data_IF_243569391861
#
_entry.id   IF_243569391861
#
_cell.length_a   1.000
_cell.length_b   1.000
_cell.length_c   1.000
_cell.angle_alpha   90.00
_cell.angle_beta   90.00
_cell.angle_gamma   90.00
#
_symmetry.space_group_name_H-M   'P 1'
#
loop_
_entity.id
_entity.type
_entity.pdbx_description
1 polymer ?
#
# COMPACT_ATOMS: atom_id res chain seq x y z
N UNK A 1 -15.55 3.06 -2.55
CA UNK A 1 -14.30 3.01 -1.22
C UNK A 1 -14.00 1.25 -0.94
N UNK A 2 -15.82 1.05 -0.82
CA UNK A 2 -16.26 -0.63 -0.54
C UNK A 2 -15.67 -1.96 -2.14
N UNK A 3 -15.63 -1.52 -3.34
CA UNK A 3 -14.94 -2.04 -4.24
C UNK A 3 -13.69 -2.07 -4.00
N UNK A 4 -12.46 -1.14 -3.66
CA UNK A 4 -11.24 -1.43 -3.16
C UNK A 4 -11.21 -2.82 -2.10
N UNK A 5 -11.89 -2.40 -1.27
CA UNK A 5 -11.40 -3.86 0.15
C UNK A 5 -12.00 -5.39 -0.23
N UNK A 6 -13.66 -5.07 -1.24
CA UNK A 6 -13.42 -6.41 -1.84
C UNK A 6 -12.32 -7.25 -3.00
N UNK A 7 -11.82 -6.04 -3.92
CA UNK A 7 -10.74 -6.47 -4.61
C UNK A 7 -9.26 -7.02 -4.03
N UNK A 8 -9.05 -6.43 -2.58
CA UNK A 8 -7.83 -6.68 -2.17
C UNK A 8 -8.02 -7.60 -1.23
N UNK A 9 -9.47 -8.15 -0.52
CA UNK A 9 -9.52 -9.57 -0.10
C UNK A 9 -9.52 -10.49 -1.01
N UNK A 10 -10.15 -10.35 -2.66
CA UNK A 10 -10.37 -11.59 -3.15
C UNK A 10 -8.90 -11.67 -3.82
N UNK A 11 -7.91 -10.60 -3.78
CA UNK A 11 -6.45 -10.99 -4.01
C UNK A 11 -6.11 -11.48 -3.16
N UNK A 12 -6.28 -11.61 -1.72
CA UNK A 12 -6.09 -12.39 -0.49
C UNK A 12 -6.03 -13.88 -0.69
N UNK A 13 -7.47 -14.21 -1.26
CA UNK A 13 -8.18 -15.13 -1.42
C UNK A 13 -7.37 -16.49 -2.47
N UNK A 14 -7.11 -15.17 -3.46
CA UNK A 14 -6.55 -16.13 -4.97
C UNK A 14 -5.22 -16.16 -4.82
N UNK A 15 -4.18 -15.24 -4.22
CA UNK A 15 -2.80 -15.12 -4.05
C UNK A 15 -2.28 -15.54 -3.06
N UNK A 16 -2.43 -15.53 -1.87
CA UNK A 16 -2.60 -15.63 -0.63
C UNK A 16 -1.00 -15.11 -0.17
N UNK A 17 -1.18 -13.37 -0.64
CA UNK A 17 0.26 -12.84 -0.22
C UNK A 17 -0.31 -11.36 0.15
N UNK A 18 -0.64 -11.10 1.63
CA UNK A 18 -0.68 -9.68 2.25
C UNK A 18 0.10 -9.02 2.11
N UNK A 19 1.29 -8.82 1.42
CA UNK A 19 1.77 -7.46 1.07
C UNK A 19 1.48 -7.15 -0.36
N UNK A 20 1.09 -8.40 -1.35
CA UNK A 20 0.39 -7.89 -2.92
C UNK A 20 -1.17 -7.37 -2.44
N UNK A 21 -2.12 -8.19 -1.75
CA UNK A 21 -3.47 -7.70 -1.39
C UNK A 21 -3.20 -6.11 -0.63
N UNK A 22 -2.78 -5.68 0.09
CA UNK A 22 -2.17 -4.89 0.82
C UNK A 22 -2.03 -3.39 -0.69
N UNK A 23 -0.96 -3.62 -1.39
CA UNK A 23 -0.44 -3.26 -2.40
C UNK A 23 -1.74 -2.96 -3.75
N UNK A 24 -2.96 -3.87 -4.07
CA UNK A 24 -3.73 -3.72 -4.39
C UNK A 24 -4.89 -2.61 -3.57
N UNK A 25 -4.86 -2.86 -2.31
CA UNK A 25 -5.56 -2.04 -1.41
C UNK A 25 -5.80 -0.58 -1.98
N UNK A 26 -4.05 0.19 -1.85
CA UNK A 26 -3.66 1.16 -1.66
C UNK A 26 -3.11 1.64 -3.14
N UNK A 27 -3.90 0.82 -3.70
CA UNK A 27 -3.51 1.79 -5.46
C UNK A 27 -4.86 2.22 -5.98
N UNK A 28 -5.63 1.01 -5.34
CA UNK A 28 -7.10 1.61 -5.65
C UNK A 28 -7.76 3.14 -4.69
N UNK A 29 -7.09 2.57 -3.62
CA UNK A 29 -7.46 4.40 -3.04
C UNK A 29 -6.66 5.85 -3.47
N UNK A 30 -5.50 5.28 -3.96
CA UNK A 30 -4.46 6.30 -4.75
C UNK A 30 -4.85 6.64 -6.20
N UNK A 31 -5.47 6.06 -6.91
CA UNK A 31 -5.83 6.29 -8.14
C UNK A 31 -7.18 6.52 -8.18
N UNK A 32 -8.09 6.36 -7.06
CA UNK A 32 -9.73 6.93 -7.04
C UNK A 32 -9.71 8.61 -7.45
N UNK A 33 -10.91 9.11 -8.02
CA UNK A 33 -10.93 9.93 -8.31
C UNK A 33 -12.40 10.55 -7.42
N UNK A 34 -12.26 12.21 -7.31
CA UNK A 34 -11.85 13.02 -7.99
C UNK A 34 -10.57 13.66 -6.63
N UNK A 35 -10.31 13.29 -5.36
CA UNK A 35 -9.88 13.63 -4.44
C UNK A 35 -8.12 13.24 -4.39
N UNK A 36 -7.47 13.23 -5.59
CA UNK A 36 -5.98 13.23 -5.35
C UNK A 36 -4.96 13.31 -4.50
N UNK A 37 -5.11 14.32 -3.76
CA UNK A 37 -3.86 14.91 -2.56
C UNK A 37 -4.88 14.51 -1.36
N UNK A 38 -6.33 13.83 -1.23
CA UNK A 38 -6.80 13.26 -0.27
C UNK A 38 -6.51 11.68 0.01
N UNK A 39 -6.65 11.14 -1.64
CA UNK A 39 -6.33 9.63 -1.60
C UNK A 39 -4.55 9.72 -1.26
N UNK A 40 -4.18 10.60 -1.78
CA UNK A 40 -2.79 10.34 -1.34
C UNK A 40 -2.33 9.94 0.06
N UNK A 41 -2.51 10.75 0.85
CA UNK A 41 -2.76 10.98 2.17
C UNK A 41 -3.36 9.71 3.15
N UNK A 42 -4.79 9.35 2.28
CA UNK A 42 -5.03 8.35 2.70
C UNK A 42 -4.66 7.19 2.40
N UNK A 43 -4.25 6.51 1.07
CA UNK A 43 -3.43 6.21 1.34
C UNK A 43 -2.37 5.43 2.04
N UNK A 44 -1.72 6.21 2.30
CA UNK A 44 -0.08 6.25 3.25
C UNK A 44 -1.03 6.24 4.31
N UNK A 45 -1.73 6.88 5.02
CA UNK A 45 -2.29 6.84 6.10
C UNK A 45 -2.57 5.34 6.22
N UNK A 46 -3.39 4.72 5.66
CA UNK A 46 -4.27 3.52 5.92
C UNK A 46 -3.04 2.64 6.04
N UNK A 47 -2.26 2.22 5.35
CA UNK A 47 -1.03 1.29 4.71
C UNK A 47 -0.13 1.48 5.93
N UNK A 48 -0.32 2.27 7.06
CA UNK A 48 0.98 2.05 8.29
C UNK A 48 0.05 2.01 9.42
N UNK A 49 -1.50 2.34 9.27
CA UNK A 49 -2.33 2.26 10.26
C UNK A 49 -2.20 0.45 10.39
N UNK A 50 -3.01 -0.49 9.11
CA UNK A 50 -3.02 -1.60 9.09
C UNK A 50 -1.95 -2.61 9.31
N UNK A 51 -0.66 -2.09 8.85
CA UNK A 51 0.89 -2.59 9.46
C UNK A 51 0.70 -2.16 10.93
N UNK A 52 0.25 -1.24 11.40
CA UNK A 52 0.78 -1.12 12.84
C UNK A 52 -0.67 -2.07 13.49
N UNK A 53 -1.38 -2.55 13.24
CA UNK A 53 -2.07 -3.42 13.96
C UNK A 53 -1.94 -4.95 13.10
N UNK A 54 -1.21 -4.75 12.19
CA UNK A 54 -0.78 -6.32 11.70
C UNK A 54 -0.06 -6.57 13.18
N UNK A 55 1.08 -5.88 13.40
CA UNK A 55 2.36 -6.31 14.06
C UNK A 55 2.43 -6.29 15.29
N UNK A 56 1.17 -4.87 15.82
CA UNK A 56 0.32 -4.79 17.64
C UNK A 56 1.49 -3.88 17.49
N UNK A 57 2.02 -2.68 17.13
CA UNK A 57 3.00 -2.02 17.19
C UNK A 57 2.88 -0.67 16.44
N UNK A 58 3.54 0.59 16.53
CA UNK A 58 3.76 1.61 15.59
C UNK A 58 4.67 1.58 14.88
N UNK A 59 4.52 1.47 13.21
CA UNK A 59 5.30 1.23 11.96
C UNK A 59 5.69 2.63 11.91
N UNK A 60 7.06 3.24 12.48
CA UNK A 60 7.95 4.29 12.12
C UNK A 60 8.86 4.29 10.71
N UNK A 61 8.56 4.77 9.53
CA UNK A 61 9.22 4.14 8.36
C UNK A 61 10.98 5.18 8.54
N UNK A 62 12.03 5.20 8.18
CA UNK A 62 13.09 5.65 7.74
C UNK A 62 12.61 6.66 6.62
N UNK A 63 13.37 7.59 6.94
CA UNK A 63 13.29 8.64 5.61
C UNK A 63 13.26 8.17 4.12
N UNK A 64 14.60 7.14 4.15
CA UNK A 64 14.32 6.65 3.13
C UNK A 64 12.88 5.67 2.55
N UNK A 65 12.20 4.72 2.91
CA UNK A 65 11.22 3.94 3.04
C UNK A 65 9.89 4.78 2.71
N UNK A 66 10.13 6.06 4.00
CA UNK A 66 8.91 7.16 3.47
C UNK A 66 9.13 7.78 2.35
N UNK A 67 9.99 8.01 1.93
CA UNK A 67 10.13 8.76 0.70
C UNK A 67 9.83 7.94 -0.52
N UNK A 68 10.17 7.10 -0.52
CA UNK A 68 9.88 6.01 -1.88
C UNK A 68 8.53 5.48 -1.66
N UNK A 69 7.59 5.37 -0.33
CA UNK A 69 6.27 5.33 -0.58
C UNK A 69 5.51 6.49 -0.79
N UNK A 70 5.96 7.84 -0.41
CA UNK A 70 5.18 9.02 -1.08
C UNK A 70 5.52 9.16 -2.01
N UNK A 71 6.52 9.26 -3.07
CA UNK A 71 6.28 9.22 -4.55
C UNK A 71 5.81 7.78 -4.99
N UNK A 72 5.93 6.74 -5.25
CA UNK A 72 5.16 6.03 -5.11
C UNK A 72 3.74 6.21 -5.26
N UNK A 73 2.86 6.72 -4.07
CA UNK A 73 1.59 6.85 -3.84
C UNK A 73 1.25 7.88 -4.86
N UNK A 74 2.50 9.16 -4.91
CA UNK A 74 2.05 10.30 -5.56
C UNK A 74 2.11 10.16 -7.53
N UNK A 75 2.44 9.06 -7.63
CA UNK A 75 2.79 9.05 -9.24
C UNK A 75 1.62 8.09 -9.67
N UNK A 76 1.01 7.15 -8.59
CA UNK A 76 -0.39 6.27 -8.72
C UNK A 76 -1.40 7.47 -8.91
N UNK A 77 -1.34 8.14 -8.00
CA UNK A 77 -2.38 9.29 -7.83
C UNK A 77 -2.45 10.08 -9.63
N UNK A 78 -1.49 10.31 -10.01
CA UNK A 78 -1.42 11.49 -11.38
C UNK A 78 -1.73 10.80 -12.11
N UNK A 79 -2.24 10.05 -12.92
CA UNK A 79 -2.43 9.24 -14.28
C UNK A 79 -1.18 8.19 -14.00
N UNK A 80 -1.81 6.61 -13.59
CA UNK A 80 -0.95 5.04 -14.10
C UNK A 80 -1.20 4.98 -15.84
N UNK A 81 -0.26 4.49 -16.30
CA UNK A 81 -0.61 3.84 -17.35
C UNK A 81 -0.96 2.09 -16.97
N UNK A 82 -0.15 1.50 -15.99
CA UNK A 82 -0.09 0.29 -16.17
C UNK A 82 -0.34 -0.23 -14.48
N UNK A 83 -1.09 -0.48 -13.92
CA UNK A 83 -1.84 -0.95 -13.11
C UNK A 83 -1.35 -2.23 -12.24
N UNK A 84 -0.76 -2.93 -12.94
CA UNK A 84 0.05 -4.25 -12.61
C UNK A 84 1.58 -4.03 -12.07
N UNK A 85 1.90 -3.05 -12.85
CA UNK A 85 3.31 -2.20 -12.64
C UNK A 85 3.44 -1.88 -11.49
N UNK A 86 1.91 -0.75 -11.25
CA UNK A 86 2.50 0.02 -9.94
C UNK A 86 1.85 -0.80 -8.83
N UNK A 87 1.35 -2.02 -8.66
CA UNK A 87 0.55 -3.01 -7.81
C UNK A 87 2.10 -3.32 -7.46
N UNK A 88 3.09 -4.05 -8.44
CA UNK A 88 4.56 -4.61 -8.07
C UNK A 88 4.97 -3.71 -7.24
N UNK A 89 5.42 -2.34 -7.79
CA UNK A 89 6.10 -1.30 -6.63
C UNK A 89 5.71 -1.29 -5.66
N UNK A 90 4.79 -1.20 -5.13
CA UNK A 90 4.00 -0.75 -3.99
C UNK A 90 4.29 -2.22 -3.27
N UNK A 91 3.89 -3.66 -4.40
CA UNK A 91 4.26 -4.95 -3.31
C UNK A 91 5.40 -4.84 -2.65
N UNK A 92 6.58 -4.38 -3.87
CA UNK A 92 8.30 -4.58 -3.09
C UNK A 92 8.30 -3.25 -1.90
N UNK A 93 7.82 -2.33 -1.69
CA UNK A 93 7.65 -1.73 -0.77
C UNK A 93 7.07 -1.74 0.20
N UNK A 94 6.03 -2.61 0.10
CA UNK A 94 5.30 -3.14 1.33
C UNK A 94 6.56 -4.04 1.85
N UNK A 95 6.75 -5.42 1.25
CA UNK A 95 7.40 -6.18 1.82
C UNK A 95 9.11 -5.78 2.38
N UNK A 96 9.45 -4.60 2.26
CA UNK A 96 10.78 -4.02 2.46
C UNK A 96 10.33 -3.61 3.99
N UNK A 97 9.04 -3.06 4.39
CA UNK A 97 8.35 -2.32 5.41
C UNK A 97 8.53 -3.81 6.09
N UNK A 98 7.68 -4.65 5.84
CA UNK A 98 7.06 -5.72 6.35
C UNK A 98 8.88 -6.40 7.42
N UNK A 99 9.66 -6.42 5.95
CA UNK A 99 10.37 -7.54 6.78
C UNK A 99 11.45 -6.41 7.68
N UNK A 100 11.77 -5.30 7.91
CA UNK A 100 11.97 -4.38 8.94
C UNK A 100 11.36 -4.66 10.63
N UNK A 101 10.18 -5.11 10.29
CA UNK A 101 9.37 -5.48 11.68
C UNK A 101 8.83 -7.15 11.51
N UNK A 102 9.21 -7.19 10.95
CA UNK A 102 9.17 -9.21 10.91
C UNK A 102 10.11 -9.69 12.41
N UNK A 103 9.11 -10.77 13.38
CA UNK A 103 10.11 -11.08 14.39
C UNK A 103 11.05 -11.78 13.82
N UNK A 104 11.26 -12.38 12.86
CA UNK A 104 12.25 -13.37 12.55
C UNK A 104 13.51 -13.58 11.23
N UNK A 105 13.75 -12.55 11.63
CA UNK A 105 15.34 -11.39 10.67
C UNK A 105 16.18 -11.61 11.58
#
# INVERSE_FOLDING_TARGET
>A
MDGAIYSAIFDLEENHDISRSLAVLIHHIASGHPFADGNKRTSYALLLSILSKLYEKDILLDSKLAKKLTITIAEISGESEDEEKDIRKLQKIIEEIMSTYSPYT
#
